data_IF_629396097774
#
_entry.id   IF_629396097774
#
_cell.length_a   1.000
_cell.length_b   1.000
_cell.length_c   1.000
_cell.angle_alpha   90.00
_cell.angle_beta   90.00
_cell.angle_gamma   90.00
#
_symmetry.space_group_name_H-M   'P 1'
#
loop_
_entity.id
_entity.type
_entity.pdbx_description
1 polymer ?
#
# COMPACT_ATOMS: atom_id res chain seq x y z
N UNK A 1 -4.94 23.84 -9.83
CA UNK A 1 -3.61 24.59 -9.67
C UNK A 1 -3.01 23.14 -8.84
N UNK A 2 -1.78 23.66 -9.17
CA UNK A 2 -0.67 22.44 -8.92
C UNK A 2 -0.36 22.87 -7.49
N UNK A 3 -0.51 22.25 -6.30
CA UNK A 3 0.24 22.07 -4.61
C UNK A 3 1.48 22.06 -4.67
N UNK A 4 2.14 22.39 -3.88
CA UNK A 4 3.67 22.25 -3.63
C UNK A 4 3.56 21.62 -1.99
N UNK A 5 4.43 21.00 -1.23
CA UNK A 5 4.58 20.95 0.13
C UNK A 5 5.77 21.73 0.12
N UNK A 6 6.25 22.92 1.21
CA UNK A 6 7.03 23.30 1.51
C UNK A 6 7.81 23.15 2.44
N UNK A 7 8.85 22.93 2.97
CA UNK A 7 9.50 22.44 4.26
C UNK A 7 11.09 22.92 4.36
N UNK A 8 10.57 23.43 5.81
CA UNK A 8 12.11 24.24 6.48
C UNK A 8 12.86 23.45 6.97
N UNK A 9 14.25 22.60 6.58
CA UNK A 9 14.99 22.14 7.54
C UNK A 9 15.76 22.60 8.63
N UNK A 10 16.07 21.52 8.86
CA UNK A 10 16.86 21.86 10.53
C UNK A 10 16.19 21.31 11.62
N UNK A 11 14.74 20.80 10.90
CA UNK A 11 13.81 20.35 12.03
C UNK A 11 14.23 18.98 13.05
N UNK A 12 13.31 18.70 14.33
CA UNK A 12 13.43 17.60 14.99
C UNK A 12 11.91 17.34 15.30
N UNK A 13 11.47 15.82 14.80
CA UNK A 13 10.25 15.12 14.98
C UNK A 13 10.25 15.04 16.72
N UNK A 14 9.35 15.58 17.08
CA UNK A 14 9.06 14.67 18.64
C UNK A 14 7.64 14.78 18.68
N UNK A 15 7.22 13.48 19.70
CA UNK A 15 5.93 13.84 19.97
C UNK A 15 5.09 12.03 19.77
N UNK A 16 4.13 12.09 19.36
CA UNK A 16 3.01 10.77 19.30
C UNK A 16 2.42 11.17 17.81
N UNK A 17 2.37 10.52 16.84
CA UNK A 17 1.45 10.31 15.81
C UNK A 17 0.37 8.94 15.81
N UNK A 18 -1.02 8.97 15.15
CA UNK A 18 -1.48 7.89 15.37
C UNK A 18 -1.69 7.43 13.47
N UNK A 19 -1.54 6.58 13.08
CA UNK A 19 -1.73 6.29 11.80
C UNK A 19 -3.14 5.83 11.22
N UNK A 20 -3.24 6.43 9.95
CA UNK A 20 -4.72 6.08 9.05
C UNK A 20 -4.63 4.58 9.43
N UNK A 21 -6.04 3.44 8.96
CA UNK A 21 -6.24 2.53 8.45
C UNK A 21 -5.20 2.28 7.14
N UNK A 22 -5.07 1.11 6.82
CA UNK A 22 -3.78 0.77 5.82
C UNK A 22 -4.76 0.57 4.35
N UNK A 23 -4.15 1.59 3.21
CA UNK A 23 -4.63 2.02 2.44
C UNK A 23 -4.69 0.49 1.67
N UNK A 24 -3.74 -0.56 1.57
CA UNK A 24 -3.46 -1.46 0.62
C UNK A 24 -4.53 -2.75 0.86
N UNK A 25 -5.14 -2.47 2.48
CA UNK A 25 -6.10 -3.45 3.34
C UNK A 25 -7.56 -2.49 2.49
N UNK A 26 -7.78 -1.73 3.06
CA UNK A 26 -9.25 -1.06 2.62
C UNK A 26 -9.55 -0.79 1.13
N UNK A 27 -8.60 -0.95 0.69
CA UNK A 27 -8.93 -0.91 -1.30
C UNK A 27 -9.75 -2.25 -1.40
N UNK A 28 -9.40 -3.39 -0.70
CA UNK A 28 -9.58 -5.26 -1.27
C UNK A 28 -11.19 -5.01 -0.15
N UNK A 29 -10.63 -4.67 0.94
CA UNK A 29 -12.17 -5.08 2.12
C UNK A 29 -13.39 -4.04 1.18
N UNK A 30 -12.96 -2.98 0.40
CA UNK A 30 -13.99 -2.17 -0.45
C UNK A 30 -14.13 -3.08 -1.58
N UNK A 31 -13.45 -3.86 -2.27
CA UNK A 31 -14.06 -4.69 -3.49
C UNK A 31 -14.42 -5.74 -2.86
N UNK A 32 -13.99 -6.70 -1.58
CA UNK A 32 -14.48 -7.69 -0.91
C UNK A 32 -15.90 -7.67 -0.81
N UNK A 33 -16.25 -6.03 -0.99
CA UNK A 33 -17.75 -5.74 -0.11
C UNK A 33 -18.61 -6.65 -1.45
N UNK A 34 -18.48 -6.79 -2.46
CA UNK A 34 -19.35 -6.54 -3.75
C UNK A 34 -19.31 -8.22 -3.30
N UNK A 35 -19.20 -9.01 -2.92
CA UNK A 35 -19.33 -11.12 -3.23
C UNK A 35 -20.90 -10.59 -2.09
N UNK A 36 -20.86 -10.11 -0.90
CA UNK A 36 -22.28 -9.83 0.17
C UNK A 36 -23.62 -9.03 -0.63
N UNK A 37 -24.42 -9.42 0.05
CA UNK A 37 -25.43 -8.83 -0.70
C UNK A 37 -26.29 -7.56 1.02
N UNK A 38 -25.72 -6.47 0.84
CA UNK A 38 -26.05 -5.46 2.12
C UNK A 38 -25.62 -4.60 2.24
N UNK A 39 -25.39 -3.63 3.31
CA UNK A 39 -24.70 -2.63 4.11
C UNK A 39 -23.63 -3.25 5.03
N UNK A 40 -22.13 -3.40 4.16
CA UNK A 40 -21.26 -3.51 4.97
C UNK A 40 -20.88 -1.76 5.43
N UNK A 41 -19.65 -2.34 6.64
CA UNK A 41 -19.50 -0.67 7.42
C UNK A 41 -17.99 -1.20 7.71
N UNK A 42 -17.23 -0.46 7.45
CA UNK A 42 -16.02 -0.35 7.44
C UNK A 42 -15.30 0.89 8.03
N UNK A 43 -15.01 0.69 9.46
CA UNK A 43 -14.39 1.39 10.03
C UNK A 43 -12.68 1.40 9.90
N UNK A 44 -11.84 2.53 10.30
CA UNK A 44 -10.63 3.14 10.25
C UNK A 44 -10.11 3.50 8.54
N UNK A 45 -11.38 3.75 7.95
CA UNK A 45 -11.06 4.34 6.50
C UNK A 45 -10.46 5.10 5.88
N UNK A 46 -8.85 5.62 5.47
CA UNK A 46 -8.13 6.06 5.39
C UNK A 46 -8.95 7.38 4.53
N UNK A 47 -8.91 9.08 4.34
CA UNK A 47 -9.43 9.67 4.02
C UNK A 47 -8.20 9.67 2.50
N UNK A 48 -8.55 9.52 1.73
CA UNK A 48 -7.10 9.40 0.59
C UNK A 48 -7.50 9.10 -0.60
N UNK A 49 -7.31 9.81 -1.82
CA UNK A 49 -7.68 9.96 -3.18
C UNK A 49 -7.73 8.37 -3.60
N UNK A 50 -7.26 7.90 -3.66
CA UNK A 50 -7.10 6.54 -3.97
C UNK A 50 -8.73 5.52 -2.88
N UNK A 51 -8.89 5.65 -2.03
CA UNK A 51 -10.68 5.53 -1.37
C UNK A 51 -11.35 6.03 -2.13
N UNK A 52 -11.40 7.39 -2.49
CA UNK A 52 -12.51 8.11 -3.55
C UNK A 52 -12.36 7.35 -5.05
N UNK A 53 -11.53 7.20 -5.78
CA UNK A 53 -11.30 6.49 -6.81
C UNK A 53 -12.18 5.08 -7.05
N UNK A 54 -11.74 4.03 -5.59
CA UNK A 54 -12.46 3.08 -5.38
C UNK A 54 -14.04 2.60 -5.08
N UNK A 55 -14.41 3.69 -4.14
CA UNK A 55 -16.02 4.42 -4.07
C UNK A 55 -16.50 4.91 -5.25
N UNK A 56 -16.18 6.02 -6.19
CA UNK A 56 -16.76 5.28 -7.82
C UNK A 56 -16.65 4.80 -8.81
N UNK A 57 -15.81 3.61 -8.40
CA UNK A 57 -15.65 2.16 -8.83
C UNK A 57 -16.73 1.60 -8.80
N UNK A 58 -17.33 1.32 -7.24
CA UNK A 58 -18.19 0.81 -6.65
C UNK A 58 -19.41 1.10 -7.02
N UNK A 59 -19.62 2.34 -6.86
CA UNK A 59 -20.82 3.41 -7.44
C UNK A 59 -21.38 3.17 -8.54
N UNK A 60 -20.27 2.93 -9.55
CA UNK A 60 -20.55 2.82 -11.25
C UNK A 60 -20.60 1.76 -11.31
N UNK A 61 -20.64 0.85 -10.25
CA UNK A 61 -21.36 -0.83 -10.76
C UNK A 61 -22.41 -0.95 -9.92
N UNK A 62 -22.74 0.20 -9.04
CA UNK A 62 -24.53 0.19 -8.75
C UNK A 62 -24.39 -0.03 -7.03
N UNK A 63 -23.42 0.21 -6.43
CA UNK A 63 -23.26 -0.34 -4.78
C UNK A 63 -23.34 1.76 -4.51
N UNK A 64 -24.30 1.66 -3.12
CA UNK A 64 -24.24 3.26 -2.72
C UNK A 64 -23.11 2.99 -1.64
N UNK A 65 -22.45 4.48 -1.68
CA UNK A 65 -21.00 3.93 -0.99
C UNK A 65 -21.22 5.85 -0.22
N UNK A 66 -21.45 5.42 1.00
CA UNK A 66 -21.63 6.59 1.74
C UNK A 66 -20.56 6.62 3.28
N UNK A 67 -19.80 7.84 3.22
CA UNK A 67 -18.44 8.05 4.07
C UNK A 67 -18.89 8.92 5.26
N UNK A 68 -18.67 8.16 6.68
CA UNK A 68 -18.96 8.98 7.78
C UNK A 68 -18.15 10.04 8.16
N UNK A 69 -18.59 10.83 9.40
CA UNK A 69 -17.72 11.59 9.68
C UNK A 69 -16.40 10.95 10.87
N UNK A 70 -16.54 9.74 11.55
CA UNK A 70 -15.97 8.72 11.89
C UNK A 70 -14.62 8.18 11.52
N UNK A 71 -14.50 8.33 10.19
CA UNK A 71 -13.33 7.44 9.43
C UNK A 71 -14.12 6.03 8.91
N UNK A 72 -15.72 5.95 8.83
CA UNK A 72 -16.43 4.77 8.85
C UNK A 72 -16.84 5.01 6.83
N UNK A 73 -16.65 3.73 5.62
CA UNK A 73 -17.11 3.52 4.98
C UNK A 73 -18.28 2.71 4.92
N UNK A 74 -19.74 2.96 5.00
CA UNK A 74 -20.37 2.28 4.23
C UNK A 74 -20.77 1.55 2.80
N UNK A 75 -20.87 0.36 2.36
CA UNK A 75 -20.96 0.00 1.50
C UNK A 75 -21.89 -0.73 1.16
N UNK A 76 -23.30 -0.20 0.73
CA UNK A 76 -24.28 -0.98 0.44
C UNK A 76 -24.64 -1.72 -1.12
N UNK A 77 -24.46 -3.33 -1.34
CA UNK A 77 -24.07 -3.71 -2.55
C UNK A 77 -25.54 -4.35 -3.45
N UNK A 78 -27.05 -4.06 -2.19
CA UNK A 78 -27.93 -4.51 -3.30
C UNK A 78 -28.56 -4.57 -4.29
N UNK A 79 -27.99 -3.78 -4.74
CA UNK A 79 -28.63 -2.74 -6.32
C UNK A 79 -26.99 -3.11 -7.49
N UNK A 80 -25.92 -3.58 -6.95
CA UNK A 80 -25.07 -3.67 -7.78
C UNK A 80 -25.70 -5.09 -9.03
N UNK A 81 -25.27 -4.28 -9.91
CA UNK A 81 -26.04 -5.15 -11.07
C UNK A 81 -25.06 -5.08 -12.55
N UNK A 82 -23.87 -4.43 -12.61
CA UNK A 82 -22.99 -4.00 -13.26
C UNK A 82 -21.53 -4.84 -13.05
N UNK A 83 -21.29 -5.72 -13.74
CA UNK A 83 -20.00 -6.04 -13.87
C UNK A 83 -18.57 -6.21 -14.53
N UNK A 84 -19.05 -4.39 -14.91
CA UNK A 84 -18.19 -3.74 -15.83
C UNK A 84 -17.15 -2.66 -15.20
N UNK A 85 -15.93 -2.68 -14.83
CA UNK A 85 -15.32 -1.38 -14.27
C UNK A 85 -14.68 -0.69 -15.71
N UNK A 86 -15.28 0.64 -16.24
CA UNK A 86 -14.54 1.37 -17.27
C UNK A 86 -13.01 1.67 -17.12
N UNK A 87 -12.85 2.12 -18.09
CA UNK A 87 -10.89 2.72 -18.35
C UNK A 87 -10.70 3.59 -17.91
N UNK A 88 -12.06 4.52 -17.91
CA UNK A 88 -12.02 6.41 -17.05
C UNK A 88 -11.18 6.04 -15.72
N UNK A 89 -11.93 4.91 -14.74
CA UNK A 89 -11.46 4.96 -13.28
C UNK A 89 -10.59 4.33 -13.11
N UNK A 90 -10.36 2.98 -13.78
CA UNK A 90 -9.10 1.74 -13.78
C UNK A 90 -7.88 2.24 -13.94
N UNK A 91 -7.89 3.33 -15.18
CA UNK A 91 -6.97 3.94 -15.31
C UNK A 91 -6.18 4.58 -13.98
N UNK A 92 -6.82 5.49 -13.68
CA UNK A 92 -6.65 6.79 -12.25
C UNK A 92 -5.74 5.50 -11.53
N UNK A 93 -6.01 4.37 -11.22
CA UNK A 93 -5.82 3.58 -10.28
C UNK A 93 -5.62 2.05 -10.29
N UNK A 94 -4.13 1.79 -10.40
CA UNK A 94 -3.64 0.27 -10.45
C UNK A 94 -4.67 -0.72 -10.15
N UNK A 95 -5.08 -0.68 -8.40
CA UNK A 95 -5.43 -1.41 -7.38
C UNK A 95 -7.22 -1.44 -8.06
N UNK A 96 -7.66 -0.83 -9.02
CA UNK A 96 -8.68 -0.89 -9.19
C UNK A 96 -9.07 -2.51 -10.13
N UNK A 97 -8.10 -2.86 -10.47
CA UNK A 97 -7.79 -4.71 -10.90
C UNK A 97 -8.27 -5.74 -9.75
N UNK A 98 -8.65 -5.04 -8.28
CA UNK A 98 -8.73 -5.98 -7.44
C UNK A 98 -10.71 -6.50 -7.61
N UNK A 99 -11.39 -5.51 -8.25
CA UNK A 99 -12.79 -5.99 -8.02
C UNK A 99 -13.04 -7.54 -8.87
N UNK A 100 -11.98 -7.46 -10.49
CA UNK A 100 -12.04 -8.54 -10.56
C UNK A 100 -12.38 -9.72 -10.31
N UNK A 101 -11.29 -10.61 -9.31
CA UNK A 101 -12.16 -11.54 -7.79
C UNK A 101 -13.55 -11.68 -7.81
N UNK A 102 -14.19 -10.47 -7.24
CA UNK A 102 -15.57 -10.48 -6.56
C UNK A 102 -16.70 -9.88 -7.68
N UNK A 103 -16.44 -9.58 -8.65
CA UNK A 103 -17.24 -9.63 -9.88
C UNK A 103 -17.45 -10.96 -10.58
N UNK A 104 -16.55 -11.56 -10.85
CA UNK A 104 -16.50 -12.98 -11.14
C UNK A 104 -16.83 -13.90 -10.10
N UNK A 105 -17.09 -13.76 -8.79
CA UNK A 105 -17.81 -14.35 -7.99
C UNK A 105 -18.97 -14.27 -7.81
N UNK A 106 -19.72 -12.53 -7.47
CA UNK A 106 -21.29 -11.95 -8.02
C UNK A 106 -21.93 -12.85 -9.56
N UNK A 107 -20.85 -12.57 -10.39
CA UNK A 107 -21.77 -12.66 -11.20
C UNK A 107 -21.18 -13.45 -12.43
N UNK A 108 -20.08 -14.63 -12.45
CA UNK A 108 -19.74 -15.56 -13.15
C UNK A 108 -19.36 -14.75 -14.33
N UNK A 109 -19.10 -13.56 -14.74
CA UNK A 109 -18.44 -12.83 -15.72
C UNK A 109 -18.38 -11.29 -14.70
N UNK A 110 -16.84 -10.61 -15.31
CA UNK A 110 -16.12 -9.20 -15.84
C UNK A 110 -15.72 -8.82 -16.69
N UNK A 111 -16.00 -7.80 -16.62
CA UNK A 111 -15.30 -6.53 -17.64
C UNK A 111 -14.38 -5.29 -17.03
N UNK A 112 -12.74 -5.57 -17.42
CA UNK A 112 -12.06 -4.91 -16.26
C UNK A 112 -11.35 -4.02 -17.41
N UNK A 113 -10.95 -2.86 -17.32
CA UNK A 113 -10.08 -2.48 -18.47
C UNK A 113 -8.58 -2.91 -18.35
N UNK A 114 -7.69 -2.78 -18.76
CA UNK A 114 -6.32 -3.28 -18.75
C UNK A 114 -5.72 -2.24 -17.94
N UNK A 115 -5.41 -2.32 -16.57
CA UNK A 115 -4.64 -1.50 -15.64
C UNK A 115 -3.33 -0.79 -16.45
N UNK A 116 -3.29 0.32 -16.87
CA UNK A 116 -2.20 1.03 -17.25
C UNK A 116 -0.91 0.94 -16.56
N UNK A 117 0.38 1.20 -17.09
CA UNK A 117 1.68 1.23 -16.52
C UNK A 117 1.87 1.76 -15.44
N UNK A 118 2.56 1.72 -14.16
CA UNK A 118 3.12 2.08 -13.26
C UNK A 118 4.70 3.12 -13.53
N UNK A 119 4.62 3.65 -12.82
CA UNK A 119 6.31 4.35 -12.82
C UNK A 119 7.28 3.54 -12.13
N UNK A 120 6.20 2.76 -11.39
CA UNK A 120 7.70 2.04 -10.60
C UNK A 120 8.18 0.81 -11.06
N UNK A 121 7.40 -0.19 -12.28
CA UNK A 121 7.45 -0.98 -13.00
C UNK A 121 6.34 -1.35 -13.64
N UNK A 122 6.52 -2.45 -14.46
CA UNK A 122 6.01 -2.98 -15.54
C UNK A 122 4.21 -3.99 -14.76
N UNK A 123 4.26 -3.96 -13.65
CA UNK A 123 3.38 -4.82 -12.49
C UNK A 123 2.47 -5.82 -13.53
N UNK A 124 2.75 -6.83 -14.00
CA UNK A 124 1.83 -7.42 -15.15
C UNK A 124 1.22 -7.87 -13.92
N UNK A 125 -0.06 -8.76 -14.45
CA UNK A 125 -1.33 -8.92 -14.34
C UNK A 125 -1.58 -10.88 -14.23
N UNK A 126 -0.39 -11.26 -14.91
CA UNK A 126 -0.05 -12.53 -15.33
C UNK A 126 -0.32 -13.46 -14.48
N UNK A 127 0.08 -13.38 -12.97
CA UNK A 127 -0.31 -14.08 -11.59
C UNK A 127 -1.76 -14.27 -11.68
N UNK A 128 -2.43 -12.80 -11.39
CA UNK A 128 -4.06 -12.96 -11.36
C UNK A 128 -4.88 -13.98 -12.36
N UNK A 129 -4.54 -13.66 -13.05
CA UNK A 129 -5.27 -14.37 -14.56
C UNK A 129 -4.91 -16.15 -13.82
N UNK A 130 -3.49 -15.90 -14.26
CA UNK A 130 -3.01 -18.08 -13.39
C UNK A 130 -4.00 -18.50 -12.38
N UNK A 131 -3.83 -17.51 -11.87
CA UNK A 131 -4.74 -17.72 -9.74
C UNK A 131 -6.21 -18.19 -10.22
N UNK A 132 -7.13 -17.46 -11.21
CA UNK A 132 -8.36 -17.48 -11.75
C UNK A 132 -8.66 -18.53 -12.58
N UNK A 133 -7.98 -18.04 -13.33
CA UNK A 133 -7.85 -19.61 -14.78
C UNK A 133 -8.10 -20.91 -14.10
N UNK A 134 -6.97 -21.59 -12.63
CA UNK A 134 -6.80 -22.06 -11.94
C UNK A 134 -8.51 -22.76 -11.82
N UNK A 135 -9.19 -21.33 -11.22
CA UNK A 135 -10.46 -21.93 -10.49
C UNK A 135 -11.75 -21.75 -11.97
N UNK A 136 -11.50 -22.04 -13.03
CA UNK A 136 -12.36 -22.34 -14.20
C UNK A 136 -12.50 -21.02 -15.06
N UNK A 137 -12.52 -19.70 -14.61
CA UNK A 137 -12.46 -18.41 -15.46
C UNK A 137 -11.43 -18.45 -16.95
N UNK A 138 -12.32 -18.09 -17.56
CA UNK A 138 -11.89 -17.87 -19.17
C UNK A 138 -11.41 -16.44 -19.47
N UNK A 139 -10.64 -15.69 -20.17
CA UNK A 139 -10.15 -14.31 -20.37
C UNK A 139 -10.43 -14.16 -21.74
N UNK A 140 -10.82 -13.32 -22.49
CA UNK A 140 -10.48 -12.84 -23.59
C UNK A 140 -9.91 -11.41 -23.47
N UNK A 141 -8.89 -10.38 -24.61
CA UNK A 141 -8.20 -9.69 -24.21
C UNK A 141 -8.27 -8.93 -25.40
N UNK A 142 -9.36 -7.88 -25.45
CA UNK A 142 -10.18 -6.77 -26.79
C UNK A 142 -10.39 -5.55 -26.37
N UNK A 143 -9.29 -4.62 -27.11
CA UNK A 143 -9.72 -3.51 -27.11
C UNK A 143 -9.07 -2.90 -25.90
N UNK A 144 -7.99 -3.41 -25.13
CA UNK A 144 -7.64 -3.38 -23.94
C UNK A 144 -8.33 -3.48 -22.86
N UNK A 145 -9.75 -4.32 -22.86
CA UNK A 145 -10.14 -4.73 -21.10
C UNK A 145 -10.26 -6.03 -21.56
N UNK A 146 -10.24 -6.87 -20.31
CA UNK A 146 -9.94 -7.94 -19.78
C UNK A 146 -11.66 -8.55 -19.49
N UNK A 147 -12.26 -9.10 -20.35
CA UNK A 147 -12.89 -9.94 -20.43
C UNK A 147 -13.31 -11.39 -19.95
N UNK A 148 -13.59 -11.77 -18.55
CA UNK A 148 -13.67 -12.71 -17.97
C UNK A 148 -14.83 -13.41 -17.22
N UNK A 149 -15.14 -14.57 -17.90
CA UNK A 149 -16.13 -15.56 -17.92
C UNK A 149 -16.22 -17.05 -17.10
N UNK A 150 -16.86 -17.47 -16.69
CA UNK A 150 -17.10 -19.04 -15.73
C UNK A 150 -17.85 -19.77 -16.68
N UNK A 151 -17.87 -19.95 -17.56
CA UNK A 151 -19.41 -21.00 -18.11
C UNK A 151 -19.12 -22.23 -17.39
N UNK A 152 -18.80 -22.91 -17.03
CA UNK A 152 -19.06 -23.66 -16.07
C UNK A 152 -19.37 -23.67 -14.41
N UNK A 153 -19.36 -22.40 -14.42
CA UNK A 153 -19.20 -21.67 -12.84
C UNK A 153 -17.95 -21.91 -12.02
N UNK A 154 -17.32 -21.13 -11.02
CA UNK A 154 -16.42 -21.13 -10.41
C UNK A 154 -15.94 -22.91 -9.85
N UNK A 155 -15.11 -23.52 -9.71
CA UNK A 155 -14.31 -24.64 -8.83
C UNK A 155 -13.11 -24.46 -8.10
N UNK A 156 -13.15 -25.45 -7.03
CA UNK A 156 -12.06 -25.27 -6.49
C UNK A 156 -10.70 -26.27 -7.00
N UNK A 157 -9.35 -25.31 -6.69
CA UNK A 157 -8.58 -25.88 -7.52
C UNK A 157 -7.18 -25.30 -6.63
N UNK A 158 -5.99 -26.36 -6.92
CA UNK A 158 -4.36 -26.27 -6.23
C UNK A 158 -3.83 -24.83 -7.18
N UNK A 159 -3.88 -23.63 -6.60
CA UNK A 159 -3.32 -22.31 -7.13
C UNK A 159 -2.06 -22.03 -6.83
N UNK A 160 -0.89 -23.00 -7.62
CA UNK A 160 0.49 -22.47 -7.70
C UNK A 160 1.20 -21.26 -7.49
N UNK A 161 1.16 -20.11 -7.06
CA UNK A 161 1.90 -18.58 -7.66
C UNK A 161 3.50 -19.13 -7.51
N UNK A 162 4.10 -18.36 -8.52
CA UNK A 162 5.10 -18.27 -8.94
C UNK A 162 6.37 -17.62 -7.70
N UNK A 163 5.59 -16.69 -7.40
CA UNK A 163 5.99 -15.10 -6.49
C UNK A 163 4.95 -14.93 -5.65
N UNK A 164 4.91 -14.64 -4.39
CA UNK A 164 3.63 -14.32 -3.06
C UNK A 164 3.87 -13.24 -4.08
N UNK A 165 2.50 -12.73 -4.88
CA UNK A 165 2.17 -11.87 -5.30
C UNK A 165 0.73 -11.56 -4.83
N UNK A 166 0.84 -10.01 -3.67
CA UNK A 166 -0.16 -9.77 -2.79
C UNK A 166 -1.80 -9.82 -3.60
N UNK A 167 -1.37 -9.06 -5.25
CA UNK A 167 -3.05 -8.62 -5.96
C UNK A 167 -3.01 -9.65 -5.92
N UNK A 168 -2.40 -11.08 -6.66
CA UNK A 168 -3.29 -11.86 -7.02
C UNK A 168 -3.31 -13.28 -6.15
N UNK A 169 -3.13 -13.09 -4.74
CA UNK A 169 -3.78 -13.59 -3.80
C UNK A 169 -4.96 -13.49 -3.60
N UNK A 170 -5.30 -11.92 -3.14
CA UNK A 170 -6.25 -11.15 -2.99
C UNK A 170 -7.17 -11.56 -4.21
N UNK A 171 -7.02 -11.06 -5.33
CA UNK A 171 -7.72 -12.04 -6.19
C UNK A 171 -8.36 -13.44 -6.33
N UNK A 172 -7.40 -14.10 -6.45
CA UNK A 172 -7.68 -15.51 -6.14
C UNK A 172 -8.74 -16.30 -4.88
N UNK A 173 -8.30 -15.31 -3.89
CA UNK A 173 -8.99 -15.45 -2.59
C UNK A 173 -10.19 -15.01 -2.62
N UNK A 174 -10.34 -13.94 -2.94
CA UNK A 174 -11.81 -13.15 -3.21
C UNK A 174 -13.03 -13.99 -4.58
N UNK A 175 -12.38 -14.72 -5.22
CA UNK A 175 -13.34 -15.62 -6.04
C UNK A 175 -13.07 -17.03 -5.20
N UNK A 176 -12.08 -17.73 -4.78
CA UNK A 176 -12.36 -18.92 -4.08
C UNK A 176 -13.38 -19.35 -2.87
N UNK A 177 -13.82 -18.27 -2.78
CA UNK A 177 -14.90 -18.22 -1.61
C UNK A 177 -15.88 -18.63 -2.29
N UNK A 178 -16.36 -18.77 -2.93
CA UNK A 178 -17.38 -18.78 -3.70
C UNK A 178 -17.59 -20.13 -4.91
N UNK A 179 -16.02 -20.45 -5.10
CA UNK A 179 -15.89 -21.54 -5.86
C UNK A 179 -16.42 -23.14 -5.20
N UNK A 180 -16.89 -23.97 -6.24
CA UNK A 180 -17.27 -25.22 -5.76
C UNK A 180 -16.14 -26.21 -5.59
N UNK A 181 -16.52 -26.24 -3.88
CA UNK A 181 -15.27 -27.50 -3.68
C UNK A 181 -14.21 -26.56 -2.69
N UNK A 182 -12.80 -27.25 -2.60
CA UNK A 182 -11.71 -26.56 -1.70
C UNK A 182 -10.66 -26.49 -2.60
N UNK A 183 -9.83 -24.73 -2.43
CA UNK A 183 -9.22 -24.15 -3.31
C UNK A 183 -7.63 -24.31 -2.15
N UNK A 184 -6.86 -24.64 -2.72
CA UNK A 184 -5.63 -24.05 -2.07
C UNK A 184 -4.91 -23.09 -3.06
N UNK A 185 -3.72 -22.21 -2.32
CA UNK A 185 -2.90 -21.09 -2.71
C UNK A 185 -2.17 -20.91 -1.71
N UNK A 186 -1.29 -21.83 -2.77
CA UNK A 186 0.09 -21.90 -2.41
C UNK A 186 0.91 -21.20 -2.69
N UNK A 187 2.17 -20.48 -2.12
CA UNK A 187 3.24 -19.22 -2.15
C UNK A 187 2.25 -18.27 -2.17
N UNK A 188 1.36 -17.84 -1.56
CA UNK A 188 0.38 -17.22 -0.99
C UNK A 188 1.34 -16.03 -0.44
N UNK A 189 0.99 -14.86 -0.98
CA UNK A 189 1.10 -13.65 0.36
C UNK A 189 1.24 -13.81 1.58
N UNK A 190 1.93 -13.03 2.38
CA UNK A 190 1.45 -13.12 4.02
C UNK A 190 1.43 -12.01 4.31
N UNK A 191 1.24 -11.03 3.81
CA UNK A 191 0.80 -9.44 4.22
C UNK A 191 0.07 -9.37 5.69
N UNK A 192 0.28 -8.53 6.62
CA UNK A 192 -1.03 -8.47 7.46
C UNK A 192 -2.06 -8.18 6.37
N UNK A 193 -2.54 -7.44 5.58
CA UNK A 193 -3.38 -6.54 4.70
C UNK A 193 -4.22 -8.56 3.58
N UNK A 194 -3.57 -9.29 4.27
CA UNK A 194 -4.48 -10.71 3.25
C UNK A 194 -5.12 -11.10 4.48
N UNK A 195 -4.33 -11.15 6.18
CA UNK A 195 -5.23 -11.66 6.73
C UNK A 195 -6.88 -11.13 7.07
N UNK A 196 -6.35 -9.65 7.17
CA UNK A 196 -7.00 -8.49 6.99
C UNK A 196 -8.36 -8.69 6.06
N UNK A 197 -8.37 -8.98 5.28
CA UNK A 197 -9.23 -9.63 4.10
C UNK A 197 -9.61 -10.61 4.14
N UNK A 198 -8.82 -11.84 4.82
CA UNK A 198 -9.48 -13.18 5.22
C UNK A 198 -9.93 -13.46 6.51
N UNK A 199 -10.20 -12.07 7.34
CA UNK A 199 -10.64 -12.32 8.73
C UNK A 199 -12.07 -11.32 8.71
N UNK A 200 -12.15 -10.07 6.87
CA UNK A 200 -12.93 -9.68 7.06
C UNK A 200 -14.07 -10.74 6.01
N UNK A 201 -13.52 -11.43 4.95
CA UNK A 201 -14.16 -12.45 4.00
C UNK A 201 -15.10 -13.48 5.12
N UNK A 202 -14.17 -14.01 6.13
CA UNK A 202 -14.45 -14.68 7.11
C UNK A 202 -16.04 -14.12 8.13
N UNK A 203 -16.20 -12.84 8.20
CA UNK A 203 -16.81 -12.71 9.41
C UNK A 203 -18.42 -12.10 7.68
N UNK A 204 -18.05 -12.17 7.16
CA UNK A 204 -18.90 -12.17 6.11
C UNK A 204 -19.64 -14.05 5.76
N UNK A 205 -19.02 -14.98 5.85
CA UNK A 205 -19.53 -16.22 6.28
C UNK A 205 -18.14 -16.74 5.37
N UNK A 206 -17.29 -16.25 5.26
CA UNK A 206 -16.52 -17.55 4.25
C UNK A 206 -15.63 -18.49 5.15
N UNK A 207 -15.37 -19.65 4.38
CA UNK A 207 -14.52 -20.31 5.21
C UNK A 207 -13.26 -20.57 4.96
N UNK A 208 -11.87 -19.94 5.59
CA UNK A 208 -10.92 -19.57 5.24
C UNK A 208 -9.77 -19.98 6.13
N UNK A 209 -8.68 -21.19 6.02
CA UNK A 209 -7.74 -21.15 6.62
C UNK A 209 -5.96 -20.71 5.97
N UNK A 210 -5.34 -20.77 7.17
CA UNK A 210 -3.65 -20.69 7.04
C UNK A 210 -3.35 -19.29 6.35
N UNK A 211 -4.07 -17.86 6.22
CA UNK A 211 -4.36 -16.85 5.97
C UNK A 211 -2.80 -16.17 6.49
N UNK A 212 -2.37 -15.42 6.20
CA UNK A 212 -0.62 -15.09 6.47
C UNK A 212 0.69 -16.08 6.58
N UNK A 213 0.13 -17.54 6.26
CA UNK A 213 0.97 -18.69 6.05
C UNK A 213 1.27 -18.64 4.34
N UNK A 214 2.04 -19.74 3.92
CA UNK A 214 2.14 -19.41 2.30
C UNK A 214 1.40 -20.61 1.90
N UNK A 215 0.72 -20.38 2.72
CA UNK A 215 -0.77 -21.88 1.69
C UNK A 215 -1.95 -21.24 2.40
N UNK A 216 -2.88 -20.98 1.85
CA UNK A 216 -4.18 -20.46 2.16
C UNK A 216 -5.37 -21.65 1.50
N UNK A 217 -6.27 -22.26 2.71
CA UNK A 217 -7.10 -23.26 2.35
C UNK A 217 -8.45 -22.36 2.15
N UNK A 218 -9.17 -22.58 1.34
CA UNK A 218 -10.67 -21.89 1.20
C UNK A 218 -11.93 -23.24 0.84
N UNK A 219 -12.70 -23.10 1.89
CA UNK A 219 -13.84 -23.88 1.44
C UNK A 219 -14.80 -22.88 0.74
N UNK A 220 -15.23 -23.37 -0.60
CA UNK A 220 -16.38 -22.23 -1.11
C UNK A 220 -17.61 -22.45 -0.23
N UNK A 221 -18.27 -21.56 -0.42
CA UNK A 221 -19.51 -21.41 0.26
C UNK A 221 -20.66 -20.92 -0.82
N UNK A 222 -22.16 -20.93 -0.98
CA UNK A 222 -22.93 -20.37 -1.60
C UNK A 222 -22.97 -18.86 -1.18
N UNK A 223 -23.15 -17.92 -2.85
CA UNK A 223 -22.97 -16.81 -2.72
C UNK A 223 -24.12 -15.75 -1.73
N UNK A 224 -25.43 -16.64 -1.97
CA UNK A 224 -26.31 -16.23 -1.01
C UNK A 224 -26.27 -16.73 0.72
N UNK A 225 -24.88 -17.41 0.83
CA UNK A 225 -24.37 -17.70 2.34
C UNK A 225 -23.21 -16.40 2.86
N UNK A 226 -23.16 -15.45 1.64
CA UNK A 226 -22.52 -14.35 2.04
C UNK A 226 -23.54 -12.99 2.31
N UNK A 227 -22.90 -12.93 3.90
CA UNK A 227 -23.49 -11.27 4.28
C UNK A 227 -22.93 -10.05 4.55
N UNK A 228 -23.50 -9.09 4.36
CA UNK A 228 -22.93 -7.97 4.84
C UNK A 228 -21.90 -7.82 6.41
N UNK A 229 -21.21 -7.50 6.96
CA UNK A 229 -20.39 -7.07 7.56
C UNK A 229 -19.90 -5.75 8.12
N UNK A 230 -19.54 -5.99 9.80
CA UNK A 230 -18.77 -4.56 10.09
C UNK A 230 -17.19 -5.06 10.70
N UNK A 231 -16.27 -4.87 9.58
CA UNK A 231 -15.16 -4.63 9.95
C UNK A 231 -14.13 -3.23 10.04
N UNK A 232 -13.00 -3.67 11.26
CA UNK A 232 -12.40 -2.43 11.46
C UNK A 232 -11.00 -2.31 10.13
N UNK A 233 -11.06 -1.45 9.62
CA UNK A 233 -9.17 -2.08 8.71
C UNK A 233 -7.98 -1.52 10.18
N UNK A 234 -7.26 -2.66 9.56
CA UNK A 234 -5.99 -2.64 10.37
C UNK A 234 -4.81 -1.29 9.89
N UNK A 235 -3.97 -1.16 11.04
CA UNK A 235 -3.31 0.59 10.75
C UNK A 235 -2.23 0.06 9.92
N UNK A 236 -2.09 1.31 9.20
CA UNK A 236 -1.10 1.21 8.05
C UNK A 236 0.63 1.58 8.34
N UNK A 237 0.57 0.25 8.58
CA UNK A 237 2.18 -0.70 8.75
C UNK A 237 3.54 0.54 7.32
N UNK A 238 3.13 0.85 6.40
CA UNK A 238 4.10 1.67 6.01
C UNK A 238 3.86 2.83 6.31
N UNK A 239 2.81 3.63 6.43
CA UNK A 239 2.79 5.09 7.22
C UNK A 239 3.50 4.90 8.32
N UNK A 240 3.29 3.82 9.38
CA UNK A 240 3.94 3.92 10.79
C UNK A 240 5.44 4.01 10.41
N UNK A 241 6.10 2.90 9.32
CA UNK A 241 7.15 3.29 9.14
C UNK A 241 7.88 4.38 8.17
N UNK A 242 6.87 4.92 7.61
CA UNK A 242 7.46 6.77 7.33
C UNK A 242 7.64 7.65 8.45
N UNK A 243 6.62 7.49 9.54
CA UNK A 243 7.10 8.27 10.90
C UNK A 243 8.32 7.58 11.66
N UNK A 244 8.16 6.63 11.85
CA UNK A 244 9.53 6.44 12.69
C UNK A 244 10.98 6.14 11.54
N UNK A 245 10.80 6.78 10.76
CA UNK A 245 12.14 6.72 9.66
C UNK A 245 12.23 8.17 9.92
N UNK A 246 11.35 9.45 9.91
CA UNK A 246 10.95 10.76 10.29
C UNK A 246 11.76 10.64 11.72
N UNK A 247 11.47 10.26 13.11
CA UNK A 247 12.18 9.92 14.01
C UNK A 247 13.47 9.61 14.20
N UNK A 248 14.09 8.43 13.57
CA UNK A 248 15.10 7.77 13.25
C UNK A 248 15.78 9.12 12.49
N UNK A 249 15.89 9.83 11.42
CA UNK A 249 16.60 11.28 10.74
C UNK A 249 16.59 11.85 11.70
N UNK A 250 15.87 12.47 12.77
CA UNK A 250 15.63 13.91 13.41
C UNK A 250 16.62 13.10 14.99
N UNK A 251 16.16 12.08 15.18
CA UNK A 251 16.77 11.74 16.54
C UNK A 251 15.93 12.30 17.96
N UNK A 252 14.86 12.33 17.23
CA UNK A 252 13.70 13.05 18.54
C UNK A 252 12.75 11.47 18.84
N UNK A 253 12.36 11.32 19.74
CA UNK A 253 11.06 10.34 20.26
C UNK A 253 9.65 10.60 19.37
N UNK A 254 9.86 9.63 18.73
CA UNK A 254 8.42 9.78 17.61
C UNK A 254 7.62 8.42 18.30
N UNK A 255 6.48 8.71 18.64
CA UNK A 255 5.90 7.25 19.18
C UNK A 255 4.78 7.42 18.09
N UNK A 256 4.54 6.35 17.34
CA UNK A 256 3.58 5.76 16.40
C UNK A 256 2.26 5.12 16.85
N UNK A 257 1.66 5.37 16.91
CA UNK A 257 -0.21 4.43 17.50
C UNK A 257 -1.20 4.10 16.31
N UNK A 258 -1.86 3.02 16.94
CA UNK A 258 -3.04 2.37 15.96
C UNK A 258 -2.23 1.74 15.37
N UNK A 259 -0.87 0.59 15.65
CA UNK A 259 -0.20 -0.53 14.66
C UNK A 259 0.68 -1.42 15.45
N UNK A 260 0.04 -2.74 15.12
CA UNK A 260 0.76 -3.57 16.00
C UNK A 260 2.39 -3.47 15.30
N UNK A 261 3.15 -4.06 15.82
CA UNK A 261 4.35 -3.97 16.05
C UNK A 261 4.86 -5.13 14.75
N UNK A 262 4.50 -6.04 15.19
CA UNK A 262 4.86 -7.34 14.15
C UNK A 262 4.54 -7.44 13.25
N UNK A 263 3.83 -6.47 12.12
CA UNK A 263 3.61 -5.87 11.15
C UNK A 263 5.20 -5.61 10.59
N UNK A 264 5.73 -4.79 11.07
CA UNK A 264 7.05 -4.00 10.69
C UNK A 264 8.07 -4.65 11.27
N UNK A 265 8.07 -5.94 11.69
CA UNK A 265 9.59 -6.70 12.32
C UNK A 265 10.80 -6.24 11.85
N UNK A 266 10.93 -6.77 10.71
CA UNK A 266 11.88 -6.37 9.63
C UNK A 266 12.56 -5.05 9.47
N UNK A 267 11.79 -4.15 9.28
CA UNK A 267 12.02 -2.70 9.08
C UNK A 267 12.41 -1.88 10.78
N UNK A 268 11.78 -2.92 11.79
CA UNK A 268 12.16 -2.39 13.05
C UNK A 268 13.73 -2.82 13.65
N UNK A 269 13.86 -4.32 13.12
CA UNK A 269 15.03 -5.07 13.19
C UNK A 269 16.12 -4.38 12.33
N UNK A 270 16.08 -3.44 11.00
CA UNK A 270 16.69 -2.65 10.32
C UNK A 270 17.12 -1.12 11.04
N UNK A 271 16.18 -0.48 11.64
CA UNK A 271 16.10 0.78 12.59
C UNK A 271 17.17 0.34 14.03
N UNK A 272 17.15 -0.55 14.56
CA UNK A 272 18.11 -1.03 15.74
C UNK A 272 19.33 -0.91 15.24
N UNK A 273 19.67 -2.33 14.11
CA UNK A 273 21.03 -2.01 13.70
C UNK A 273 21.70 -0.96 12.96
N UNK A 274 20.40 0.44 12.36
CA UNK A 274 21.35 1.44 12.15
C UNK A 274 21.35 1.86 13.44
N UNK A 275 21.22 1.85 14.80
CA UNK A 275 21.39 2.38 15.63
C UNK A 275 20.67 3.03 16.76
N UNK A 276 18.72 2.45 16.33
CA UNK A 276 18.02 3.55 16.93
C UNK A 276 17.38 2.38 18.15
N UNK A 277 17.09 3.00 19.10
CA UNK A 277 16.49 2.02 20.16
C UNK A 277 14.98 2.44 19.70
N UNK A 278 14.22 1.26 20.19
CA UNK A 278 13.03 0.54 19.91
C UNK A 278 12.25 0.17 20.76
N UNK A 279 10.92 0.84 21.22
CA UNK A 279 10.35 0.39 22.57
C UNK A 279 8.37 0.57 21.59
N UNK A 280 8.22 -1.02 22.01
CA UNK A 280 7.15 -1.41 21.74
C UNK A 280 6.18 -1.92 23.03
N UNK A 281 4.86 -1.52 22.59
CA UNK A 281 3.76 -1.83 23.26
C UNK A 281 2.58 -2.69 22.30
N UNK A 282 1.30 -3.03 23.13
CA UNK A 282 0.25 -3.77 22.49
C UNK A 282 -0.19 -2.96 20.32
N UNK A 283 -0.45 -1.64 20.68
CA UNK A 283 -0.68 -0.98 19.69
C UNK A 283 0.14 0.53 19.11
N UNK A 284 1.67 0.40 19.74
CA UNK A 284 2.77 1.53 19.13
C UNK A 284 4.07 0.92 19.39
N UNK A 285 4.90 1.59 18.48
CA UNK A 285 6.11 1.82 18.46
C UNK A 285 6.70 3.13 18.70
N UNK A 286 7.27 3.37 19.58
CA UNK A 286 8.36 4.60 19.98
C UNK A 286 9.74 4.30 19.25
N UNK A 287 9.99 5.46 18.22
CA UNK A 287 11.67 5.64 17.78
C UNK A 287 12.35 6.68 18.35
N UNK A 288 13.97 6.01 18.75
CA UNK A 288 14.37 7.56 19.30
C UNK A 288 15.94 6.91 19.10
N UNK A 289 16.70 8.00 18.73
CA UNK A 289 18.15 8.03 18.81
C UNK A 289 19.09 9.11 18.89
N UNK A 290 20.24 8.80 20.03
CA UNK A 290 21.08 9.68 20.15
C UNK A 290 22.60 9.86 19.59
N UNK A 291 23.08 8.36 18.84
CA UNK A 291 24.31 8.59 17.82
C UNK A 291 24.00 8.25 16.89
N UNK A 292 25.05 8.67 15.89
CA UNK A 292 24.88 8.64 14.25
C UNK A 292 24.20 7.47 13.91
N UNK A 293 23.75 7.44 12.86
CA UNK A 293 23.02 6.20 11.85
C UNK A 293 24.32 5.73 11.51
N UNK A 294 24.51 4.64 11.51
CA UNK A 294 25.08 3.15 10.58
C UNK A 294 24.60 2.91 9.66
N UNK A 295 25.12 2.87 8.79
CA UNK A 295 24.88 1.99 7.82
C UNK A 295 24.65 0.31 7.29
N UNK A 296 23.39 -0.04 6.69
CA UNK A 296 23.02 -1.51 7.03
C UNK A 296 22.52 -1.25 5.63
N UNK A 297 22.57 -2.72 4.83
CA UNK A 297 22.19 -3.40 3.83
C UNK A 297 20.92 -3.74 3.82
N UNK A 298 20.46 -3.14 2.69
CA UNK A 298 18.80 -3.23 2.68
C UNK A 298 18.47 -4.43 1.49
N UNK A 299 17.37 -5.11 1.47
CA UNK A 299 17.05 -6.19 0.72
C UNK A 299 15.97 -6.15 0.69
N UNK A 300 14.71 -5.90 -0.22
CA UNK A 300 13.26 -5.56 -0.17
C UNK A 300 12.84 -7.21 -0.56
N UNK A 301 11.99 -8.05 -0.10
CA UNK A 301 11.03 -9.32 0.03
C UNK A 301 9.88 -9.52 0.40
N UNK A 302 9.01 -9.91 -0.12
CA UNK A 302 7.83 -10.18 0.37
C UNK A 302 7.45 -10.61 2.03
N UNK A 303 6.01 -10.05 2.64
CA UNK A 303 6.38 -10.32 3.48
C UNK A 303 6.45 -11.31 4.12
N UNK A 304 7.34 -12.17 5.18
CA UNK A 304 7.89 -10.83 6.59
C UNK A 304 9.21 -10.50 6.24
N UNK A 305 9.71 -10.31 4.96
CA UNK A 305 10.73 -10.07 4.60
C UNK A 305 10.92 -8.12 4.77
N UNK A 306 11.47 -7.57 4.30
CA UNK A 306 11.62 -6.22 4.28
C UNK A 306 10.88 -5.45 3.10
N UNK A 307 9.74 -4.65 3.33
CA UNK A 307 8.94 -4.25 2.70
C UNK A 307 9.21 -3.12 1.38
N UNK A 308 9.39 -3.23 0.33
CA UNK A 308 9.03 -2.75 -0.55
C UNK A 308 9.09 -1.08 -0.98
N UNK A 309 7.97 -1.19 0.22
CA UNK A 309 7.33 -0.11 0.22
C UNK A 309 7.96 0.73 1.27
N UNK A 310 9.05 0.46 2.11
CA UNK A 310 9.78 1.74 2.80
C UNK A 310 10.96 1.73 2.10
N UNK A 311 11.66 1.08 0.86
CA UNK A 311 12.78 0.93 0.68
C UNK A 311 13.37 2.53 -0.22
N UNK A 312 12.22 3.81 -0.36
CA UNK A 312 12.40 4.46 -0.41
C UNK A 312 13.23 5.80 0.37
N UNK A 313 12.03 5.71 2.30
CA UNK A 313 12.65 5.65 3.20
C UNK A 313 13.93 5.44 4.16
N UNK A 314 14.03 4.00 3.62
CA UNK A 314 15.59 3.61 4.47
C UNK A 314 16.45 4.16 2.76
N UNK A 315 16.56 4.35 2.18
CA UNK A 315 17.66 5.07 1.09
C UNK A 315 18.27 6.39 1.31
N UNK A 316 16.80 7.42 1.97
CA UNK A 316 17.22 8.46 2.83
C UNK A 316 17.94 8.81 4.20
N UNK A 317 17.84 7.31 4.64
CA UNK A 317 18.34 7.01 5.68
C UNK A 317 19.85 6.61 5.53
N UNK A 318 20.07 5.65 4.45
CA UNK A 318 21.48 5.16 4.21
C UNK A 318 21.71 6.20 3.97
N UNK A 319 21.33 7.40 3.40
CA UNK A 319 21.99 8.78 2.45
C UNK A 319 22.88 9.29 3.75
N UNK A 320 22.49 9.33 4.92
CA UNK A 320 22.58 10.30 6.18
C UNK A 320 23.80 9.14 7.27
N UNK A 321 23.63 7.79 6.45
CA UNK A 321 24.29 6.80 7.38
C UNK A 321 26.21 6.47 7.88
N UNK A 322 26.69 6.66 8.56
CA UNK A 322 27.91 6.67 8.63
C UNK A 322 28.81 5.26 8.00
N UNK A 323 29.37 5.39 6.58
CA UNK A 323 29.75 4.13 5.75
C UNK A 323 28.76 4.21 4.55
N UNK A 324 28.95 2.82 3.75
CA UNK A 324 28.08 2.88 2.43
C UNK A 324 27.14 1.52 3.03
N UNK A 325 26.23 1.27 2.18
CA UNK A 325 24.92 0.36 2.43
C UNK A 325 24.82 0.31 0.87
N UNK A 326 24.03 -0.99 0.56
CA UNK A 326 23.63 -1.30 -0.27
C UNK A 326 22.08 -1.62 -0.41
N UNK A 327 21.54 -1.23 -1.09
CA UNK A 327 19.83 -1.49 -1.26
C UNK A 327 20.05 -2.77 -2.57
N UNK A 328 19.22 -3.19 -1.99
CA UNK A 328 19.05 -3.98 -3.34
C UNK A 328 17.32 -4.48 -3.50
N UNK A 329 16.55 -3.85 -4.43
CA UNK A 329 15.01 -3.75 -4.77
C UNK A 329 14.72 -5.34 -5.93
N UNK A 330 14.20 -5.97 -5.25
CA UNK A 330 14.00 -7.37 -5.53
C UNK A 330 12.46 -7.34 -6.42
N UNK A 331 11.52 -6.66 -5.61
CA UNK A 331 10.19 -6.70 -6.06
C UNK A 331 9.34 -5.84 -7.40
N UNK A 332 10.15 -4.21 -7.44
CA UNK A 332 9.30 -3.42 -8.81
C UNK A 332 11.39 -3.27 -9.08
N UNK A 333 11.18 -3.24 -10.68
CA UNK A 333 11.91 -3.25 -11.84
C UNK A 333 12.73 -1.56 -11.27
N UNK A 334 11.85 -0.49 -11.58
CA UNK A 334 11.90 0.86 -11.22
C UNK A 334 12.02 1.58 -10.21
N UNK A 335 12.05 0.86 -8.79
CA UNK A 335 11.86 1.69 -7.95
C UNK A 335 12.91 2.66 -7.63
N UNK A 336 13.90 2.44 -8.32
CA UNK A 336 15.01 3.83 -7.79
C UNK A 336 14.66 5.04 -8.59
N UNK A 337 13.67 5.14 -9.16
CA UNK A 337 13.90 6.56 -9.87
C UNK A 337 13.65 7.65 -8.72
N UNK A 338 13.11 8.14 -7.63
CA UNK A 338 13.47 8.96 -7.11
C UNK A 338 14.84 9.18 -6.23
N UNK A 339 16.00 8.53 -6.45
CA UNK A 339 17.05 8.47 -6.43
C UNK A 339 17.75 9.71 -6.73
N UNK A 340 17.13 10.08 -8.29
CA UNK A 340 17.70 11.43 -8.45
C UNK A 340 17.39 12.88 -8.23
N UNK A 341 15.78 12.42 -7.29
CA UNK A 341 15.68 13.83 -6.74
C UNK A 341 16.35 13.71 -5.41
N UNK A 342 17.09 12.45 -4.64
CA UNK A 342 17.62 12.56 -3.17
C UNK A 342 19.09 13.61 -4.39
N UNK A 343 19.61 12.95 -4.73
CA UNK A 343 21.14 13.40 -5.46
C UNK A 343 21.06 14.90 -5.55
N UNK A 344 20.03 15.54 -6.07
CA UNK A 344 19.68 16.88 -6.33
C UNK A 344 19.75 17.55 -5.16
N UNK A 345 19.32 16.62 -3.80
CA UNK A 345 19.21 17.38 -2.68
C UNK A 345 21.12 17.07 -2.07
N UNK A 346 21.98 16.43 -3.03
CA UNK A 346 23.49 15.94 -2.15
C UNK A 346 23.78 14.63 -1.63
N UNK A 347 22.24 13.90 -2.07
CA UNK A 347 23.04 12.40 -1.69
C UNK A 347 23.84 11.87 -2.64
N UNK A 348 24.82 10.65 -2.16
CA UNK A 348 25.49 10.10 -3.04
C UNK A 348 25.06 8.76 -3.36
N UNK A 349 24.64 8.37 -4.48
CA UNK A 349 23.84 7.37 -4.94
C UNK A 349 24.36 6.87 -6.26
N UNK A 350 24.61 5.71 -5.81
CA UNK A 350 24.94 5.09 -7.56
C UNK A 350 23.91 3.97 -7.57
N UNK A 351 23.50 3.71 -8.82
CA UNK A 351 22.55 2.79 -9.36
C UNK A 351 23.04 1.61 -10.50
N UNK A 352 23.45 0.25 -10.38
CA UNK A 352 23.43 -0.62 -11.14
C UNK A 352 22.46 -1.42 -11.34
N UNK A 353 21.48 -2.07 -12.06
CA UNK A 353 20.25 -2.60 -12.41
C UNK A 353 19.38 -2.25 -11.14
N UNK A 354 19.58 -3.59 -10.08
CA UNK A 354 18.36 -3.81 -9.37
C UNK A 354 18.87 -3.33 -7.41
N UNK A 355 20.12 -2.84 -7.91
CA UNK A 355 21.23 -2.52 -6.70
C UNK A 355 21.49 -1.02 -6.62
N UNK A 356 21.83 -0.66 -5.38
CA UNK A 356 21.82 1.36 -5.20
C UNK A 356 23.24 1.21 -3.86
N UNK A 357 24.28 1.83 -4.76
CA UNK A 357 24.83 1.51 -3.19
C UNK A 357 25.11 3.24 -2.88
N UNK A 358 24.48 3.64 -1.81
CA UNK A 358 24.32 4.89 -1.07
C UNK A 358 25.43 5.14 -0.07
N UNK A 359 26.14 6.18 -0.24
CA UNK A 359 27.30 6.36 0.92
C UNK A 359 26.91 7.30 1.65
N UNK A 360 27.06 7.42 3.01
CA UNK A 360 26.25 8.50 3.45
C UNK A 360 26.98 9.96 3.33
N UNK A 361 26.30 10.96 3.63
CA UNK A 361 26.86 12.34 3.40
C UNK A 361 26.53 12.90 4.31
N UNK A 362 27.44 14.00 5.12
CA UNK A 362 27.29 14.99 6.36
C UNK A 362 25.89 15.56 6.33
N UNK A 363 25.28 16.10 5.59
CA UNK A 363 24.12 16.70 5.16
C UNK A 363 23.56 16.97 3.70
N UNK A 364 22.27 17.20 3.90
CA UNK A 364 21.36 17.09 2.48
C UNK A 364 21.27 18.61 2.28
N UNK A 365 21.41 19.05 1.16
CA UNK A 365 20.47 20.02 1.02
C UNK A 365 19.41 20.63 0.36
N UNK A 366 18.42 21.82 1.29
CA UNK A 366 16.98 21.94 0.49
C UNK A 366 16.99 22.19 -0.82
N UNK A 367 16.12 21.54 -1.81
CA UNK A 367 16.30 22.45 -3.11
C UNK A 367 14.92 21.58 -3.70
N UNK A 368 14.34 22.10 -4.96
CA UNK A 368 13.05 22.09 -5.27
C UNK A 368 13.39 20.73 -6.09
N UNK A 369 12.14 19.44 -5.55
CA UNK A 369 12.39 18.56 -5.83
C UNK A 369 10.67 17.98 -6.14
N UNK A 370 10.54 16.69 -7.20
CA UNK A 370 9.45 16.05 -7.67
C UNK A 370 8.87 14.76 -6.86
N UNK A 371 7.64 14.65 -6.51
CA UNK A 371 7.16 12.87 -5.91
C UNK A 371 7.31 12.60 -7.27
N UNK A 372 8.50 11.34 -7.57
CA UNK A 372 8.19 10.46 -8.34
C UNK A 372 6.61 9.34 -8.10
N UNK A 373 6.78 8.71 -6.84
CA UNK A 373 5.56 7.94 -6.41
C UNK A 373 4.97 8.39 -5.02
N UNK A 374 4.12 7.59 -4.89
CA UNK A 374 3.44 7.99 -3.26
C UNK A 374 4.40 7.89 -2.23
N UNK A 375 5.81 6.65 -2.32
CA UNK A 375 6.48 6.54 -1.33
C UNK A 375 7.76 7.42 -0.81
N UNK A 376 8.52 7.85 -2.45
CA UNK A 376 8.96 8.48 -2.87
C UNK A 376 8.84 10.01 -2.31
N UNK A 377 7.64 10.36 -2.62
CA UNK A 377 7.15 11.64 -1.92
C UNK A 377 7.14 12.21 -1.07
N UNK A 378 6.58 10.90 -0.04
CA UNK A 378 6.99 10.67 1.63
C UNK A 378 7.94 11.31 1.66
N UNK A 379 8.76 10.11 1.10
CA UNK A 379 10.85 10.03 2.31
C UNK A 379 11.28 11.43 1.30
N UNK A 380 10.98 12.33 0.53
CA UNK A 380 11.17 13.69 -0.18
C UNK A 380 11.41 14.94 0.67
N UNK A 381 9.60 14.43 1.53
CA UNK A 381 8.77 15.66 2.28
C UNK A 381 9.92 15.45 3.67
N UNK A 382 10.43 13.57 4.15
CA UNK A 382 10.86 14.03 5.37
C UNK A 382 12.87 14.01 4.75
N UNK A 383 13.33 13.80 3.83
CA UNK A 383 14.46 14.76 3.36
C UNK A 383 14.59 16.09 3.93
N UNK A 384 13.58 16.75 3.34
CA UNK A 384 13.47 18.41 3.25
C UNK A 384 13.70 18.53 4.92
N UNK A 385 12.69 17.75 5.87
CA UNK A 385 13.11 18.12 7.12
C UNK A 385 14.49 18.23 7.89
N UNK A 386 15.46 17.11 7.31
CA UNK A 386 16.58 17.10 7.78
C UNK A 386 17.51 17.72 6.88
N UNK A 387 17.26 18.49 5.72
CA UNK A 387 18.14 19.39 4.73
C UNK A 387 18.23 20.35 5.41
N UNK A 388 19.82 21.25 4.80
CA UNK A 388 19.85 22.56 5.50
C UNK A 388 19.39 23.50 4.30
N UNK A 389 18.07 24.59 4.63
CA UNK A 389 17.70 25.45 3.77
C UNK A 389 16.35 24.96 3.68
N UNK A 390 15.72 25.48 2.68
CA UNK A 390 14.04 25.40 1.85
C UNK A 390 14.31 24.12 1.27
N UNK A 391 13.06 23.08 1.64
CA UNK A 391 12.88 22.36 0.61
C UNK A 391 11.21 22.51 -0.61
N UNK A 392 11.31 22.41 -1.65
CA UNK A 392 9.60 22.36 -2.27
C UNK A 392 9.79 21.18 -3.02
N UNK A 393 8.52 20.29 -2.58
CA UNK A 393 8.26 19.39 -3.32
C UNK A 393 6.42 19.33 -3.75
N UNK A 394 6.64 19.29 -5.33
CA UNK A 394 6.00 19.17 -6.58
C UNK A 394 5.40 17.63 -6.65
N UNK A 395 4.03 17.75 -7.07
CA UNK A 395 3.19 16.62 -7.67
C UNK A 395 2.98 15.73 -6.53
N UNK A 396 2.69 17.00 -5.22
CA UNK A 396 1.97 16.29 -4.44
C UNK A 396 0.66 15.41 -4.38
N UNK A 397 -0.32 15.25 -5.28
CA UNK A 397 -0.96 14.58 -5.28
C UNK A 397 -0.45 12.86 -5.47
N UNK A 398 0.63 12.45 -5.66
CA UNK A 398 1.07 11.27 -5.17
C UNK A 398 0.84 10.86 -3.81
N UNK A 399 1.53 11.59 -2.99
CA UNK A 399 1.29 11.93 -1.36
C UNK A 399 0.11 11.39 -1.05
N UNK A 400 -0.91 11.88 -1.30
CA UNK A 400 -2.53 12.33 -1.17
C UNK A 400 -3.15 10.53 -1.73
N UNK A 401 -2.24 9.97 -2.31
CA UNK A 401 -2.80 9.00 -3.07
C UNK A 401 -2.75 7.80 -1.95
N UNK A 402 -2.40 8.21 -0.54
CA UNK A 402 -1.89 6.71 0.31
C UNK A 402 -1.58 7.28 1.95
N UNK A 403 -1.56 8.71 2.17
CA UNK A 403 -1.04 9.44 3.35
C UNK A 403 -2.13 10.31 3.40
N UNK A 404 -2.94 10.39 4.96
CA UNK A 404 -3.88 10.94 5.40
C UNK A 404 -3.40 11.97 5.94
N UNK A 405 -3.50 13.16 5.62
CA UNK A 405 -3.10 14.47 6.44
C UNK A 405 -2.14 14.31 6.77
N UNK A 406 -0.89 13.96 5.56
CA UNK A 406 0.95 13.73 6.19
C UNK A 406 1.25 14.94 6.62
N UNK A 407 0.68 16.48 5.59
CA UNK A 407 1.72 17.62 6.66
C UNK A 407 0.93 17.91 7.75
N UNK A 408 -0.15 17.85 8.30
CA UNK A 408 -0.88 18.01 8.99
C UNK A 408 -0.67 17.19 11.05
N UNK A 409 0.17 16.02 10.19
CA UNK A 409 0.80 14.69 11.08
C UNK A 409 1.84 15.05 11.48
N UNK A 410 2.78 15.50 10.14
CA UNK A 410 4.60 15.97 10.44
C UNK A 410 4.29 17.26 11.32
N UNK A 411 3.39 18.28 10.77
CA UNK A 411 3.46 19.57 11.98
C UNK A 411 2.95 19.19 13.26
N UNK A 412 2.13 18.12 13.32
CA UNK A 412 1.73 17.68 14.92
C UNK A 412 3.00 16.98 16.02
N UNK A 413 4.29 16.25 14.79
CA UNK A 413 5.29 15.92 15.53
C UNK A 413 6.42 17.50 15.65
N UNK A 414 6.32 18.62 15.38
CA UNK A 414 6.84 19.98 16.00
C UNK A 414 8.18 20.37 14.06
N UNK A 415 7.35 19.27 12.91
CA UNK A 415 7.75 19.97 11.41
C UNK A 415 7.38 21.11 11.18
N UNK A 416 8.22 21.99 10.74
CA UNK A 416 7.74 23.59 9.81
C UNK A 416 7.86 22.92 8.21
N UNK A 417 6.63 22.44 8.20
CA UNK A 417 5.64 22.10 7.13
C UNK A 417 5.02 22.77 6.58
N UNK A 418 4.53 22.86 5.60
CA UNK A 418 2.95 24.50 4.56
C UNK A 418 3.18 23.13 3.34
N UNK A 419 1.89 23.45 2.44
CA UNK A 419 1.49 23.46 1.53
C UNK A 419 0.54 24.60 0.89
N UNK A 420 1.24 24.51 -0.08
CA UNK A 420 0.68 26.03 -0.86
C UNK A 420 0.27 25.59 -2.06
N UNK A 421 -0.63 26.54 -2.58
CA UNK A 421 -0.85 26.19 -4.21
C UNK A 421 -0.21 27.11 -5.11
N UNK A 422 0.45 26.91 -6.31
CA UNK A 422 1.28 27.38 -6.94
C UNK A 422 0.69 27.57 -8.54
N UNK A 423 0.35 29.45 -8.21
CA UNK A 423 0.20 29.20 -10.02
C UNK A 423 0.86 29.39 -10.86
N UNK A 424 0.50 28.03 -11.76
CA UNK A 424 1.17 28.06 -13.08
C UNK A 424 1.52 29.11 -13.73
N UNK A 425 1.48 30.65 -13.77
CA UNK A 425 2.05 31.59 -14.70
C UNK A 425 3.15 31.94 -14.13
N UNK A 426 4.16 31.11 -14.28
CA UNK A 426 6.06 31.90 -14.57
C UNK A 426 5.96 30.18 -15.97
#
# INVERSE_FOLDING_TARGET
MEEEIIVSGNGVLEGEVRVSGAKNSALKLIAAAILGRGKTVLHNVPRISDIEIMSEVLAHLGADVERGADHSLSVDTSTVDKYEAPYKLVSKMRASISVLGPLIGRFGEARVAMPGGCQIGARKIDMHLVGLEALGVHFDNAHGVLHATTPNGLHGAHVMLEFPSVGATENTLMAAVVANGTTFIENAAREPEIVDLANMLSSMGAHIEGAGSSTIEVHGVSLDDLGPCEHTVVGDRIEAGTFLVGGALTGGPVTVRGIDPSFLRMALMKLEAMGCEITTGEDFITVFRTEPLRAVDIQTLPHPGFPTDLQAQFMLLASLAEGPSVITENVFENRFMFAAELSRMGADITIEDHHALVRGVELLQGAPVKATDLRAGAALVLAGIVAEGETRVSHVYHIDRGYEDYVGKLRGLGADVSRLAVDESI
#
